data_IF_009274076669
#
_entry.id   IF_009274076669
#
_cell.length_a   1.000
_cell.length_b   1.000
_cell.length_c   1.000
_cell.angle_alpha   90.00
_cell.angle_beta   90.00
_cell.angle_gamma   90.00
#
_symmetry.space_group_name_H-M   'P 1'
#
loop_
_entity.id
_entity.type
_entity.pdbx_description
1 polymer ?
#
# COMPACT_ATOMS: atom_id res chain seq x y z
N UNK A 1 -46.68 -27.51 -8.18
CA UNK A 1 -45.37 -27.33 -8.37
C UNK A 1 -44.76 -28.56 -8.34
N UNK A 2 -43.49 -28.83 -9.44
CA UNK A 2 -43.06 -29.90 -10.26
C UNK A 2 -41.87 -30.48 -8.95
N UNK A 3 -41.64 -31.24 -8.68
CA UNK A 3 -40.20 -32.14 -8.27
C UNK A 3 -39.18 -31.69 -8.60
N UNK A 4 -38.83 -31.81 -9.72
CA UNK A 4 -37.66 -30.58 -10.43
C UNK A 4 -37.92 -29.01 -10.36
N UNK A 5 -38.31 -28.58 -9.68
CA UNK A 5 -37.37 -27.32 -8.99
C UNK A 5 -37.65 -27.36 -7.32
N UNK A 6 -37.60 -28.82 -6.58
CA UNK A 6 -37.35 -28.73 -5.58
C UNK A 6 -36.33 -29.26 -5.20
N UNK A 7 -35.62 -29.85 -6.77
CA UNK A 7 -34.94 -30.89 -6.63
C UNK A 7 -33.32 -29.40 -6.43
N UNK A 8 -33.99 -28.78 -7.60
CA UNK A 8 -33.28 -27.33 -8.31
C UNK A 8 -32.72 -26.47 -7.57
N UNK A 9 -33.55 -26.53 -6.21
CA UNK A 9 -33.82 -25.59 -4.53
C UNK A 9 -32.69 -26.39 -3.92
N UNK A 10 -32.58 -27.17 -3.72
CA UNK A 10 -32.11 -28.38 -3.04
C UNK A 10 -30.16 -28.39 -3.43
N UNK A 11 -30.26 -28.65 -4.58
CA UNK A 11 -28.62 -27.88 -5.62
C UNK A 11 -28.51 -27.09 -5.27
N UNK A 12 -29.24 -25.88 -5.40
CA UNK A 12 -28.45 -24.36 -5.01
C UNK A 12 -28.23 -24.34 -3.28
N UNK A 13 -28.91 -24.48 -2.68
CA UNK A 13 -28.94 -24.38 -1.25
C UNK A 13 -27.51 -25.19 -0.94
N UNK A 14 -26.87 -26.40 -1.69
CA UNK A 14 -25.93 -26.93 -1.17
C UNK A 14 -24.75 -26.55 -2.10
N UNK A 15 -24.86 -25.71 -2.80
CA UNK A 15 -23.81 -24.82 -3.53
C UNK A 15 -23.78 -23.89 -3.10
N UNK A 16 -24.66 -23.10 -2.19
CA UNK A 16 -24.46 -21.87 -1.39
C UNK A 16 -23.77 -22.49 -0.08
N UNK A 17 -23.75 -23.50 0.18
CA UNK A 17 -23.31 -24.30 1.78
C UNK A 17 -21.81 -24.68 1.44
N UNK A 18 -21.03 -24.70 0.08
CA UNK A 18 -20.02 -24.66 -0.42
C UNK A 18 -19.31 -23.95 0.07
N UNK A 19 -19.64 -22.26 -0.61
CA UNK A 19 -18.94 -20.84 -0.41
C UNK A 19 -18.79 -20.71 1.18
N UNK A 20 -18.28 -22.14 1.66
CA UNK A 20 -16.88 -21.91 2.92
C UNK A 20 -16.22 -20.64 2.74
N UNK A 21 -16.31 -19.68 3.85
CA UNK A 21 -15.48 -18.14 3.86
C UNK A 21 -14.01 -18.77 3.92
N UNK A 22 -13.59 -17.72 2.52
CA UNK A 22 -11.74 -17.96 3.08
C UNK A 22 -11.37 -17.99 4.30
N UNK A 23 -10.79 -19.05 4.87
CA UNK A 23 -10.10 -18.79 5.99
C UNK A 23 -9.47 -17.79 6.26
N UNK A 24 -9.88 -17.07 7.75
CA UNK A 24 -9.01 -15.78 8.27
C UNK A 24 -7.51 -16.65 7.69
N UNK A 25 -6.25 -15.77 7.58
CA UNK A 25 -4.92 -16.43 7.43
C UNK A 25 -4.23 -15.00 7.20
N UNK A 26 -2.64 -15.26 7.09
CA UNK A 26 -1.52 -14.34 6.73
C UNK A 26 -0.70 -14.49 5.93
N UNK A 27 -0.72 -14.04 4.98
CA UNK A 27 0.52 -14.77 3.72
C UNK A 27 1.74 -13.67 4.42
N UNK A 28 2.82 -14.59 4.67
CA UNK A 28 4.11 -13.57 4.60
C UNK A 28 5.17 -14.11 4.03
N UNK A 29 5.96 -13.15 3.22
CA UNK A 29 6.96 -13.60 2.63
C UNK A 29 8.35 -12.89 3.33
N UNK A 30 9.42 -13.55 3.26
CA UNK A 30 10.54 -13.44 4.59
C UNK A 30 11.47 -13.39 3.45
N UNK A 31 12.70 -12.60 3.29
CA UNK A 31 13.99 -12.19 2.71
C UNK A 31 15.28 -12.28 3.85
N UNK A 32 15.56 -13.27 4.35
CA UNK A 32 16.44 -13.75 5.45
C UNK A 32 17.69 -12.69 5.19
N UNK A 33 18.53 -12.89 3.99
CA UNK A 33 19.67 -12.04 3.57
C UNK A 33 19.54 -10.96 4.03
N UNK A 34 18.16 -9.78 3.59
CA UNK A 34 18.38 -8.79 3.69
C UNK A 34 16.97 -7.94 5.46
N UNK A 35 17.09 -9.26 5.62
CA UNK A 35 15.60 -8.79 7.08
C UNK A 35 14.35 -8.83 6.32
N UNK A 36 13.81 -8.18 5.35
CA UNK A 36 13.02 -8.14 4.83
C UNK A 36 11.90 -8.98 4.78
N UNK A 37 10.82 -8.48 5.39
CA UNK A 37 9.51 -9.28 5.90
C UNK A 37 8.36 -8.17 5.23
N UNK A 38 7.41 -8.98 4.39
CA UNK A 38 6.35 -8.63 4.26
C UNK A 38 5.22 -9.16 4.64
N UNK A 39 4.17 -8.88 5.18
CA UNK A 39 2.52 -9.62 5.94
C UNK A 39 1.36 -8.92 5.33
N UNK A 40 0.21 -9.92 4.72
CA UNK A 40 -0.48 -9.61 4.62
C UNK A 40 -1.63 -10.34 5.29
N UNK A 41 -3.20 -10.39 5.45
CA UNK A 41 -4.07 -10.99 5.93
C UNK A 41 -4.87 -10.79 6.54
N UNK A 42 -5.49 -11.66 7.40
CA UNK A 42 -7.06 -11.70 8.26
C UNK A 42 -6.52 -12.11 9.57
N UNK A 43 -7.04 -11.18 10.89
CA UNK A 43 -6.70 -11.98 11.96
C UNK A 43 -7.99 -11.59 12.77
N UNK A 44 -8.55 -12.86 13.34
CA UNK A 44 -9.70 -12.54 14.52
C UNK A 44 -9.09 -11.73 15.50
N UNK A 45 -9.92 -10.40 15.97
CA UNK A 45 -9.24 -9.77 17.10
C UNK A 45 -10.54 -9.47 18.14
N UNK A 46 -10.09 -9.71 19.24
CA UNK A 46 -11.28 -8.95 20.44
C UNK A 46 -10.87 -8.00 21.39
N UNK A 47 -10.86 -7.13 20.27
CA UNK A 47 -10.52 -5.44 21.56
C UNK A 47 -11.27 -5.56 22.86
N UNK A 48 -10.60 -5.18 23.80
CA UNK A 48 -11.60 -5.05 25.18
C UNK A 48 -12.02 -3.60 25.26
N UNK A 49 -11.40 -2.42 25.05
CA UNK A 49 -11.67 -1.05 24.97
C UNK A 49 -11.94 -0.84 23.69
N UNK A 50 -12.81 0.41 23.49
CA UNK A 50 -12.49 1.24 22.31
C UNK A 50 -11.68 1.95 21.41
N UNK A 51 -10.29 1.44 22.65
CA UNK A 51 -8.66 2.07 22.01
C UNK A 51 -7.57 1.03 22.58
N UNK A 52 -7.31 0.28 21.43
CA UNK A 52 -6.50 -0.63 21.24
C UNK A 52 -5.24 -0.49 20.37
N UNK A 53 -4.46 -1.52 20.63
CA UNK A 53 -2.90 -1.41 19.70
C UNK A 53 -2.66 -2.43 19.84
N UNK A 54 -1.06 -2.59 18.68
CA UNK A 54 -0.78 -3.68 18.71
C UNK A 54 0.50 -2.82 18.17
N UNK A 55 1.80 -3.73 18.59
CA UNK A 55 3.29 -3.65 18.08
C UNK A 55 3.93 -4.43 17.32
N UNK A 56 4.43 -3.96 15.72
CA UNK A 56 5.64 -4.50 14.96
C UNK A 56 6.64 -3.85 15.28
N UNK A 57 7.79 -4.86 13.93
CA UNK A 57 9.48 -4.67 14.36
C UNK A 57 9.29 -2.78 14.20
N UNK A 58 10.71 -2.38 14.61
CA UNK A 58 10.82 -0.99 14.09
C UNK A 58 11.12 -0.44 12.81
N UNK A 59 10.45 0.43 12.35
CA UNK A 59 9.76 0.96 11.22
C UNK A 59 9.14 0.58 10.47
N UNK A 60 7.93 -0.65 10.42
CA UNK A 60 7.36 -1.33 9.69
C UNK A 60 6.06 -0.24 9.35
N UNK A 61 6.41 -0.67 8.31
CA UNK A 61 5.36 0.16 7.08
C UNK A 61 3.82 -0.70 7.34
N UNK A 62 3.08 0.35 7.75
CA UNK A 62 1.42 -0.15 8.00
C UNK A 62 1.15 0.05 6.18
N UNK A 63 0.57 -0.59 5.08
CA UNK A 63 0.39 -0.66 3.72
C UNK A 63 -1.58 -0.74 3.65
N UNK A 64 -1.86 -1.91 4.73
CA UNK A 64 -3.44 -1.74 5.15
C UNK A 64 -3.45 -1.73 6.44
N UNK A 65 -4.58 -1.03 6.99
CA UNK A 65 -5.55 -1.35 8.40
C UNK A 65 -6.79 -1.24 8.10
N UNK A 66 -7.48 -2.31 8.12
CA UNK A 66 -9.14 -2.48 8.41
C UNK A 66 -9.58 -3.35 9.31
N UNK A 67 -10.87 -2.78 10.25
CA UNK A 67 -11.70 -3.31 11.28
C UNK A 67 -13.17 -2.60 11.31
N UNK A 68 -13.89 -3.58 11.33
CA UNK A 68 -15.40 -2.93 11.51
C UNK A 68 -15.09 -2.14 12.59
N UNK A 69 -15.59 -0.79 12.49
CA UNK A 69 -16.24 0.43 13.01
C UNK A 69 -15.16 1.33 13.50
N UNK A 70 -13.60 0.71 12.77
CA UNK A 70 -12.88 1.64 12.92
C UNK A 70 -12.97 3.10 12.33
N UNK A 71 -12.45 3.51 13.56
CA UNK A 71 -12.80 5.37 13.61
C UNK A 71 -11.38 6.36 13.06
N UNK A 72 -10.39 5.76 13.45
CA UNK A 72 -9.08 6.14 13.39
C UNK A 72 -7.94 5.40 13.44
N UNK A 73 -7.02 5.77 13.23
CA UNK A 73 -5.54 5.09 13.77
C UNK A 73 -4.36 6.04 13.73
N UNK A 74 -3.46 5.81 14.68
CA UNK A 74 -2.18 6.38 14.43
C UNK A 74 -0.95 5.38 14.63
N UNK A 75 0.32 5.57 14.03
CA UNK A 75 1.36 4.65 13.89
C UNK A 75 2.52 5.83 14.80
N UNK A 76 2.82 5.38 15.66
CA UNK A 76 3.98 5.76 16.72
C UNK A 76 5.64 4.67 16.45
N UNK A 77 6.02 5.12 15.52
CA UNK A 77 7.10 4.43 14.72
C UNK A 77 8.42 5.20 16.07
N UNK A 78 8.50 3.95 16.45
CA UNK A 78 9.65 4.23 18.56
C UNK A 78 10.86 3.26 18.06
N UNK A 79 11.86 3.43 18.63
CA UNK A 79 13.12 2.86 18.11
C UNK A 79 13.20 1.38 18.26
N UNK A 80 12.73 0.92 18.85
CA UNK A 80 12.45 -0.76 19.34
C UNK A 80 11.59 -1.46 18.43
N UNK A 81 10.58 -0.92 18.41
CA UNK A 81 9.12 -0.84 17.56
C UNK A 81 8.14 -0.12 17.29
N UNK A 82 7.45 -0.25 15.74
CA UNK A 82 6.12 0.57 15.57
C UNK A 82 5.19 -0.34 16.43
N UNK A 83 4.50 0.81 17.22
CA UNK A 83 3.24 1.08 17.60
C UNK A 83 2.17 1.00 16.84
N UNK A 84 1.19 0.41 16.31
CA UNK A 84 -0.63 1.23 16.47
C UNK A 84 -1.28 1.10 16.88
N UNK A 85 -2.04 2.65 17.36
CA UNK A 85 -3.51 2.48 18.26
C UNK A 85 -4.45 2.84 17.01
N UNK A 86 -5.47 2.27 17.70
CA UNK A 86 -6.31 2.10 16.63
C UNK A 86 -8.02 2.42 17.98
N UNK A 87 -8.54 3.54 17.10
CA UNK A 87 -9.86 3.72 18.24
C UNK A 87 -11.34 3.23 17.15
N UNK A 88 -12.17 2.27 18.00
CA UNK A 88 -13.37 1.64 17.47
C UNK A 88 -14.55 2.44 18.09
N UNK A 89 -15.81 2.67 17.59
CA UNK A 89 -16.93 3.33 17.58
C UNK A 89 -17.82 2.02 18.76
N UNK A 90 -17.61 0.57 18.42
CA UNK A 90 -18.14 -0.29 18.94
C UNK A 90 -17.39 -1.18 18.97
N UNK A 91 -17.06 -1.80 20.50
CA UNK A 91 -17.01 -3.25 20.66
C UNK A 91 -17.86 -4.05 20.30
N UNK A 92 -17.73 -4.73 18.97
CA UNK A 92 -18.89 -5.90 18.96
C UNK A 92 -18.22 -7.20 18.49
N UNK A 93 -17.75 -7.84 20.05
CA UNK A 93 -17.21 -9.30 20.27
C UNK A 93 -15.61 -9.46 19.71
N UNK A 94 -15.66 -10.91 18.88
CA UNK A 94 -14.56 -11.16 17.70
C UNK A 94 -14.95 -10.63 16.54
N UNK A 95 -13.82 -10.23 16.15
CA UNK A 95 -13.90 -9.50 14.75
C UNK A 95 -12.74 -9.84 13.70
N UNK A 96 -13.03 -9.59 12.68
CA UNK A 96 -11.85 -9.76 11.46
C UNK A 96 -10.56 -8.28 11.29
N UNK A 97 -9.70 -8.19 11.87
CA UNK A 97 -8.51 -7.66 11.48
C UNK A 97 -7.77 -7.61 9.97
N UNK A 98 -8.30 -6.92 9.30
CA UNK A 98 -7.58 -6.91 7.95
C UNK A 98 -6.37 -5.75 7.37
N UNK A 99 -5.19 -6.54 7.76
CA UNK A 99 -3.73 -5.52 7.82
C UNK A 99 -2.49 -6.12 6.73
N UNK A 100 -2.03 -5.30 6.22
CA UNK A 100 -1.07 -5.58 5.23
C UNK A 100 0.32 -4.54 6.41
N UNK A 101 1.36 -4.99 6.14
CA UNK A 101 2.84 -4.13 6.80
C UNK A 101 3.76 -4.85 5.71
N UNK A 102 4.86 -4.16 5.83
CA UNK A 102 6.18 -4.35 5.29
C UNK A 102 7.40 -3.57 5.62
N UNK A 103 8.46 -4.37 5.88
CA UNK A 103 9.96 -3.47 6.40
C UNK A 103 10.93 -4.36 6.30
N UNK A 104 11.88 -4.20 7.14
CA UNK A 104 13.02 -4.98 8.07
C UNK A 104 13.09 -5.25 9.18
N UNK A 105 13.11 -6.12 9.19
CA UNK A 105 13.47 -7.18 10.61
C UNK A 105 14.91 -6.47 11.23
N UNK A 106 15.04 -6.26 11.81
CA UNK A 106 16.58 -6.50 12.92
C UNK A 106 16.83 -7.68 13.00
N UNK A 107 17.09 -8.43 11.93
CA UNK A 107 17.52 -10.08 12.08
C UNK A 107 18.67 -10.44 11.93
N UNK A 108 19.28 -11.05 12.95
CA UNK A 108 20.90 -11.74 12.56
C UNK A 108 20.49 -13.42 12.08
N UNK A 109 21.49 -13.30 10.85
CA UNK A 109 21.09 -14.09 10.11
C UNK A 109 21.80 -15.76 10.53
N UNK A 110 23.14 -15.37 11.84
CA UNK A 110 23.50 -16.04 12.61
C UNK A 110 22.71 -17.35 13.28
N UNK A 111 21.83 -16.40 13.93
CA UNK A 111 20.88 -17.35 15.09
C UNK A 111 19.70 -17.65 14.06
N UNK A 112 19.06 -17.54 12.73
CA UNK A 112 18.12 -17.77 12.29
C UNK A 112 16.92 -17.46 12.61
N UNK A 113 16.98 -17.49 13.59
CA UNK A 113 15.71 -17.54 15.09
C UNK A 113 14.83 -16.41 14.65
N UNK A 114 13.61 -16.07 14.27
CA UNK A 114 12.20 -15.29 14.15
C UNK A 114 11.15 -15.45 15.00
N UNK A 115 11.18 -14.66 15.83
CA UNK A 115 10.00 -14.82 17.15
C UNK A 115 9.67 -13.72 17.59
N UNK A 116 9.33 -13.95 19.07
CA UNK A 116 8.31 -12.73 19.29
C UNK A 116 9.30 -11.44 19.76
N UNK A 117 10.79 -11.61 20.26
CA UNK A 117 11.92 -10.31 19.99
C UNK A 117 12.00 -9.44 18.97
N UNK A 118 11.56 -10.33 17.75
CA UNK A 118 11.60 -9.41 16.37
C UNK A 118 10.12 -8.43 16.25
N UNK A 119 9.06 -8.76 16.95
CA UNK A 119 7.79 -8.00 16.40
C UNK A 119 7.59 -8.16 15.09
N UNK A 120 7.69 -9.22 14.72
CA UNK A 120 8.03 -9.60 12.86
C UNK A 120 5.90 -10.11 12.59
N UNK A 121 5.42 -10.64 13.43
CA UNK A 121 3.85 -10.53 13.36
C UNK A 121 3.52 -9.89 14.82
N UNK A 122 2.22 -9.43 14.72
CA UNK A 122 1.48 -8.44 15.39
C UNK A 122 1.00 -9.07 16.90
N UNK A 123 1.75 -8.14 17.88
CA UNK A 123 1.74 -8.65 19.49
C UNK A 123 0.52 -7.58 19.75
N UNK A 124 -0.57 -8.15 19.82
CA UNK A 124 -1.75 -7.38 20.07
C UNK A 124 -1.76 -6.86 22.14
N UNK A 125 -2.19 -6.12 21.97
CA UNK A 125 -2.68 -6.06 23.89
C UNK A 125 -3.82 -6.25 24.49
N UNK A 126 -4.79 -6.97 23.21
CA UNK A 126 -6.26 -7.79 23.66
C UNK A 126 -5.82 -8.88 22.94
N UNK A 127 -6.53 -9.93 23.28
CA UNK A 127 -6.80 -11.27 22.87
C UNK A 127 -7.24 -11.04 21.00
N UNK A 128 -5.96 -12.17 20.45
CA UNK A 128 -6.61 -12.89 19.16
C UNK A 128 -6.26 -13.96 18.94
N UNK A 129 -7.31 -14.34 18.12
CA UNK A 129 -7.88 -15.63 17.55
C UNK A 129 -6.43 -16.39 16.94
N UNK A 130 -6.57 -17.61 16.77
CA UNK A 130 -5.53 -18.73 16.21
C UNK A 130 -5.45 -18.43 14.31
N UNK A 131 -4.88 -18.22 14.05
CA UNK A 131 -4.19 -17.88 12.37
C UNK A 131 -3.41 -18.53 11.75
N UNK A 132 -3.80 -19.12 10.70
CA UNK A 132 -2.86 -19.87 10.18
C UNK A 132 -1.99 -18.65 9.18
N UNK A 133 -1.05 -19.53 9.14
CA UNK A 133 0.38 -18.40 8.43
C UNK A 133 0.97 -18.94 7.58
N UNK A 134 1.31 -18.39 5.93
CA UNK A 134 1.53 -19.12 4.94
C UNK A 134 2.94 -17.76 4.74
N UNK A 135 3.77 -18.86 5.12
CA UNK A 135 5.33 -18.27 4.88
C UNK A 135 6.10 -18.86 3.18
N UNK A 136 5.89 -17.76 2.81
CA UNK A 136 7.01 -17.98 1.29
C UNK A 136 8.30 -17.54 1.21
N UNK A 137 9.28 -18.48 1.73
CA UNK A 137 10.90 -18.03 1.43
C UNK A 137 11.29 -17.74 0.83
N UNK A 138 12.72 -17.00 0.62
CA UNK A 138 13.42 -16.98 -0.59
C UNK A 138 14.14 -18.39 -1.51
N UNK A 139 14.54 -18.54 -2.27
CA UNK A 139 14.83 -19.61 -3.30
C UNK A 139 16.53 -20.11 -2.25
N UNK A 140 15.86 -21.52 -2.08
CA UNK A 140 17.35 -22.23 -1.51
C UNK A 140 17.06 -22.08 0.13
N UNK A 141 16.90 -21.00 0.83
CA UNK A 141 16.54 -20.97 2.27
C UNK A 141 15.07 -22.31 2.81
N UNK A 142 15.63 -22.59 3.93
CA UNK A 142 14.98 -23.76 5.13
C UNK A 142 14.44 -23.43 6.19
N UNK A 143 12.93 -23.69 6.23
CA UNK A 143 12.30 -23.59 7.21
C UNK A 143 12.47 -24.06 7.85
N UNK A 144 12.71 -24.12 9.07
CA UNK A 144 12.19 -25.00 10.30
C UNK A 144 11.51 -24.37 11.31
N UNK A 145 10.15 -25.05 11.53
CA UNK A 145 9.48 -24.22 12.67
C UNK A 145 9.98 -24.47 13.73
N UNK A 146 9.93 -23.30 14.90
CA UNK A 146 9.95 -23.35 16.35
C UNK A 146 8.96 -23.87 17.14
N UNK A 147 8.58 -24.94 18.24
CA UNK A 147 7.25 -24.79 18.86
C UNK A 147 6.83 -25.58 18.82
N UNK A 148 5.30 -26.30 19.47
CA UNK A 148 4.51 -26.74 19.18
C UNK A 148 3.51 -26.82 17.59
N UNK A 149 3.35 -28.11 16.85
CA UNK A 149 3.15 -27.39 15.74
C UNK A 149 1.92 -28.95 15.42
N UNK A 150 1.12 -28.87 14.51
CA UNK A 150 0.68 -29.32 13.40
C UNK A 150 1.71 -29.89 12.86
N UNK A 151 1.47 -30.99 11.86
CA UNK A 151 3.02 -31.15 10.49
C UNK A 151 2.46 -29.67 9.67
N UNK A 152 3.80 -29.52 9.20
CA UNK A 152 3.82 -28.95 8.06
C UNK A 152 3.28 -29.50 6.69
N UNK A 153 2.46 -28.84 6.22
CA UNK A 153 2.17 -29.44 5.26
C UNK A 153 3.01 -28.47 3.92
N UNK A 154 3.74 -29.45 3.47
CA UNK A 154 4.69 -28.69 2.45
C UNK A 154 3.82 -28.57 0.65
N UNK A 155 3.53 -27.26 0.43
CA UNK A 155 2.01 -27.40 -0.47
C UNK A 155 2.90 -26.44 -1.23
N UNK A 156 3.35 -26.86 -2.17
CA UNK A 156 4.21 -26.24 -4.18
C UNK A 156 5.59 -25.31 -3.25
N UNK A 157 6.63 -25.98 -3.70
CA UNK A 157 8.16 -25.28 -3.43
C UNK A 157 8.00 -23.83 -2.90
N UNK A 158 8.35 -23.91 -1.99
CA UNK A 158 9.11 -22.81 -0.97
C UNK A 158 8.09 -22.33 -0.06
N UNK A 159 6.37 -22.50 -0.06
CA UNK A 159 5.18 -21.99 0.91
C UNK A 159 5.22 -23.14 1.93
N UNK A 160 5.35 -22.61 3.06
CA UNK A 160 5.24 -23.08 4.34
C UNK A 160 3.73 -22.77 5.32
N UNK A 161 2.83 -23.19 4.92
CA UNK A 161 1.51 -23.18 6.09
C UNK A 161 1.97 -23.85 7.60
N UNK A 162 1.34 -22.91 8.54
CA UNK A 162 1.09 -23.91 9.66
C UNK A 162 0.26 -22.98 10.65
N UNK A 163 -0.41 -23.53 11.82
CA UNK A 163 -1.24 -22.92 12.68
C UNK A 163 -0.46 -22.60 13.85
N UNK A 164 -0.15 -21.82 14.48
CA UNK A 164 0.96 -21.61 15.78
C UNK A 164 -0.08 -21.69 16.76
N UNK A 165 0.14 -22.10 18.06
CA UNK A 165 0.06 -22.21 19.34
C UNK A 165 0.35 -21.18 20.70
N UNK A 166 0.89 -20.15 19.98
CA UNK A 166 1.36 -18.81 20.98
C UNK A 166 1.82 -18.04 19.57
N UNK A 167 2.41 -16.82 20.24
CA UNK A 167 3.32 -15.75 18.98
C UNK A 167 4.44 -16.66 18.24
N UNK A 168 4.05 -16.56 16.67
CA UNK A 168 4.11 -17.38 16.02
C UNK A 168 6.25 -17.06 15.81
N UNK A 169 6.49 -18.51 15.61
CA UNK A 169 7.97 -18.26 15.59
C UNK A 169 8.63 -19.35 14.52
N UNK A 170 9.75 -19.11 13.85
CA UNK A 170 10.41 -19.73 13.10
C UNK A 170 12.01 -19.74 12.85
N UNK A 171 12.98 -20.49 12.44
CA UNK A 171 14.20 -20.51 12.17
C UNK A 171 14.38 -21.01 10.66
N UNK A 172 15.21 -19.91 10.43
CA UNK A 172 15.34 -20.14 8.32
C UNK A 172 17.00 -20.57 8.53
N UNK A 173 17.01 -21.13 7.46
CA UNK A 173 18.92 -21.75 7.12
C UNK A 173 19.44 -21.56 5.87
N UNK A 174 20.49 -20.72 5.95
CA UNK A 174 20.40 -20.45 4.42
C UNK A 174 20.77 -21.27 3.05
N UNK A 175 20.81 -21.22 2.05
CA UNK A 175 20.96 -22.15 0.87
C UNK A 175 22.31 -22.84 1.46
N UNK A 176 22.80 -24.17 1.25
CA UNK A 176 24.23 -24.55 0.93
C UNK A 176 24.78 -23.86 -0.10
N UNK A 177 26.01 -23.05 -0.24
CA UNK A 177 26.81 -22.14 -1.18
C UNK A 177 26.88 -23.13 -2.07
N UNK A 178 26.51 -23.21 -3.40
CA UNK A 178 27.40 -23.95 -4.62
C UNK A 178 28.56 -23.33 -4.92
N UNK A 179 29.19 -23.63 -5.01
CA UNK A 179 30.67 -23.44 -5.71
C UNK A 179 30.38 -22.94 -6.91
N UNK A 180 31.73 -21.80 -7.51
CA UNK A 180 31.54 -20.60 -8.51
C UNK A 180 31.13 -21.82 -9.77
N UNK A 181 30.49 -21.60 -10.94
CA UNK A 181 30.72 -22.57 -12.12
C UNK A 181 31.06 -20.67 -13.13
N UNK A 182 32.08 -20.77 -13.86
CA UNK A 182 32.38 -19.75 -14.81
C UNK A 182 30.86 -19.82 -15.73
N UNK A 183 31.27 -18.45 -16.68
CA UNK A 183 30.35 -18.23 -18.20
C UNK A 183 31.30 -18.33 -19.19
N UNK A 184 30.14 -19.24 -20.06
CA UNK A 184 31.15 -19.35 -21.11
C UNK A 184 30.42 -18.22 -22.28
N UNK A 185 31.41 -17.60 -22.89
CA UNK A 185 30.93 -16.37 -23.93
C UNK A 185 30.08 -17.12 -25.37
N UNK A 186 29.54 -16.35 -25.95
CA UNK A 186 29.06 -16.04 -27.35
C UNK A 186 28.96 -14.78 -27.38
N UNK A 187 28.65 -14.73 -28.84
CA UNK A 187 28.48 -13.03 -29.71
C UNK A 187 27.79 -13.88 -31.31
N UNK A 188 27.31 -13.40 -32.13
CA UNK A 188 26.87 -11.55 -32.30
C UNK A 188 25.81 -11.13 -32.78
N UNK A 189 25.60 -9.37 -32.89
CA UNK A 189 25.22 -8.70 -34.25
C UNK A 189 24.31 -7.64 -33.96
N UNK A 190 25.22 -6.61 -34.70
CA UNK A 190 24.76 -5.20 -35.10
C UNK A 190 23.45 -4.65 -35.40
N UNK A 191 22.84 -3.51 -35.11
CA UNK A 191 21.60 -2.45 -35.91
C UNK A 191 22.14 -1.04 -35.59
N UNK A 192 22.18 -0.83 -36.55
CA UNK A 192 21.42 1.25 -36.53
C UNK A 192 21.50 1.87 -36.08
N UNK A 193 22.68 3.25 -36.05
CA UNK A 193 22.55 4.33 -34.97
C UNK A 193 21.23 5.02 -35.08
N UNK A 194 20.58 4.78 -34.04
CA UNK A 194 19.20 5.72 -33.34
C UNK A 194 19.87 6.29 -32.22
N UNK A 195 19.23 8.22 -31.93
CA UNK A 195 19.81 8.45 -31.09
C UNK A 195 19.73 8.16 -29.86
N UNK A 196 20.57 8.49 -28.56
CA UNK A 196 20.31 7.98 -27.65
C UNK A 196 18.81 8.00 -26.51
N UNK A 197 18.27 9.08 -26.97
CA UNK A 197 16.73 9.39 -26.45
C UNK A 197 15.73 7.73 -26.93
N UNK A 198 16.20 7.54 -27.98
CA UNK A 198 15.32 6.03 -28.28
C UNK A 198 15.45 5.02 -27.67
N UNK A 199 17.08 5.07 -27.59
CA UNK A 199 17.17 3.91 -27.14
C UNK A 199 16.63 3.27 -25.32
N UNK A 200 16.91 4.96 -24.95
CA UNK A 200 16.26 5.00 -23.59
C UNK A 200 14.91 3.92 -23.36
N UNK A 201 14.09 5.48 -24.82
CA UNK A 201 12.51 4.98 -24.40
C UNK A 201 12.16 3.28 -24.59
N UNK A 202 12.59 2.79 -25.47
CA UNK A 202 12.68 1.31 -25.97
C UNK A 202 12.73 0.49 -25.07
N UNK A 203 14.02 0.57 -23.98
CA UNK A 203 13.80 -0.04 -22.61
C UNK A 203 13.48 0.29 -21.37
N UNK A 204 12.24 1.75 -21.77
CA UNK A 204 11.61 1.48 -20.72
C UNK A 204 10.19 0.79 -20.80
N UNK A 205 9.61 0.74 -22.19
CA UNK A 205 8.71 0.28 -22.98
C UNK A 205 9.00 -1.48 -22.93
N UNK A 206 9.96 -1.87 -23.36
CA UNK A 206 10.66 -3.32 -22.48
C UNK A 206 10.36 -3.88 -21.45
N UNK A 207 10.77 -3.16 -20.08
CA UNK A 207 10.91 -3.25 -18.98
C UNK A 207 8.97 -3.09 -18.60
N UNK A 208 8.56 -2.49 -18.63
CA UNK A 208 7.04 -1.97 -18.91
C UNK A 208 5.99 -3.01 -19.09
N UNK A 209 6.03 -3.77 -20.54
CA UNK A 209 5.84 -4.70 -20.67
C UNK A 209 6.00 -6.23 -20.43
N UNK A 210 7.20 -6.37 -20.04
CA UNK A 210 7.78 -7.51 -19.15
C UNK A 210 6.55 -7.36 -17.73
N UNK A 211 7.23 -6.05 -16.92
CA UNK A 211 6.25 -5.89 -15.75
C UNK A 211 4.65 -6.22 -15.85
N UNK A 212 4.31 -5.55 -16.71
CA UNK A 212 2.87 -5.70 -16.73
C UNK A 212 2.33 -7.45 -17.45
N UNK A 213 3.12 -7.98 -17.81
CA UNK A 213 2.42 -9.23 -17.92
C UNK A 213 3.31 -10.44 -16.58
N UNK A 214 3.50 -9.47 -15.53
CA UNK A 214 3.94 -10.41 -14.10
C UNK A 214 4.41 -11.73 -14.38
N UNK A 215 5.56 -11.55 -15.70
CA UNK A 215 6.03 -12.91 -15.86
C UNK A 215 7.97 -12.91 -15.38
N UNK A 216 8.15 -13.74 -13.89
CA UNK A 216 8.95 -13.67 -13.65
C UNK A 216 10.51 -13.72 -14.35
N UNK A 217 10.22 -14.75 -14.82
CA UNK A 217 11.50 -15.29 -15.86
C UNK A 217 12.08 -14.42 -17.00
N UNK A 218 10.81 -13.77 -17.75
CA UNK A 218 10.88 -12.50 -18.67
C UNK A 218 11.06 -11.04 -17.75
N UNK A 219 10.53 -10.84 -16.64
CA UNK A 219 11.68 -9.47 -16.01
C UNK A 219 12.61 -10.05 -15.98
N UNK A 220 13.25 -10.84 -14.94
CA UNK A 220 14.64 -11.43 -14.76
C UNK A 220 15.74 -10.99 -15.87
N UNK A 221 15.59 -11.97 -17.44
CA UNK A 221 16.18 -11.54 -18.75
C UNK A 221 16.54 -10.36 -18.55
N UNK A 222 16.23 -8.85 -18.23
CA UNK A 222 16.31 -7.83 -18.27
C UNK A 222 17.08 -6.83 -16.99
N UNK A 223 17.16 -7.75 -16.30
CA UNK A 223 18.05 -7.50 -14.54
C UNK A 223 19.83 -7.64 -14.82
N UNK A 224 20.27 -6.89 -14.55
CA UNK A 224 21.90 -7.21 -14.24
C UNK A 224 21.93 -8.52 -12.61
N UNK A 225 22.90 -9.43 -12.80
CA UNK A 225 22.92 -10.64 -11.83
C UNK A 225 22.35 -9.62 -10.56
N UNK A 226 23.45 -8.76 -10.40
CA UNK A 226 22.77 -8.64 -9.01
C UNK A 226 21.81 -7.98 -8.29
N UNK A 227 20.51 -7.40 -8.98
CA UNK A 227 20.05 -7.12 -8.68
C UNK A 227 18.63 -8.41 -9.27
N UNK A 228 18.59 -9.44 -9.70
CA UNK A 228 18.30 -10.99 -9.97
C UNK A 228 18.42 -11.60 -8.55
N UNK A 229 19.70 -11.36 -7.97
CA UNK A 229 20.21 -12.29 -7.09
C UNK A 229 19.32 -11.30 -5.19
N UNK A 230 19.23 -9.75 -6.00
CA UNK A 230 18.13 -9.45 -4.80
C UNK A 230 16.79 -9.63 -5.13
N UNK A 231 16.24 -10.14 -6.18
CA UNK A 231 14.96 -11.07 -6.08
C UNK A 231 13.94 -9.94 -7.13
N UNK A 232 14.84 -9.41 -7.54
CA UNK A 232 13.64 -7.65 -7.71
C UNK A 232 12.69 -8.59 -8.70
N UNK A 233 13.48 -9.27 -9.42
CA UNK A 233 11.85 -10.19 -11.00
C UNK A 233 11.12 -10.62 -10.13
N UNK A 234 11.28 -11.51 -8.77
CA UNK A 234 10.16 -11.70 -7.90
C UNK A 234 9.20 -11.14 -7.45
N UNK A 235 10.22 -9.82 -7.08
CA UNK A 235 9.44 -8.18 -6.22
C UNK A 235 8.54 -8.74 -7.26
N UNK A 236 8.83 -8.14 -8.38
CA UNK A 236 7.81 -6.79 -9.58
C UNK A 236 6.73 -7.94 -10.25
N UNK A 237 6.62 -9.81 -10.11
CA UNK A 237 6.01 -10.22 -11.03
C UNK A 237 4.84 -10.20 -9.69
N UNK A 238 5.02 -10.61 -7.94
CA UNK A 238 4.51 -10.75 -7.40
C UNK A 238 3.63 -9.42 -6.36
N UNK A 239 3.69 -8.12 -7.43
CA UNK A 239 2.74 -7.08 -7.12
C UNK A 239 1.54 -7.76 -7.19
N UNK A 240 0.78 -6.96 -5.81
CA UNK A 240 -1.00 -7.53 -5.84
C UNK A 240 -1.88 -7.76 -7.49
N UNK A 241 -2.64 -8.62 -7.76
CA UNK A 241 -3.21 -8.49 -8.24
C UNK A 241 -4.18 -7.27 -8.70
N UNK A 242 -4.81 -7.30 -6.99
CA UNK A 242 -6.10 -6.33 -7.17
C UNK A 242 -5.67 -4.83 -7.58
N UNK A 243 -4.22 -4.49 -7.94
CA UNK A 243 -3.80 -3.08 -8.28
C UNK A 243 -3.97 -3.42 -10.04
N UNK A 244 -4.61 -4.18 -10.47
CA UNK A 244 -4.94 -4.50 -11.95
C UNK A 244 -4.35 -4.47 -12.73
N UNK A 245 -4.58 -3.52 -14.23
CA UNK A 245 -3.35 -3.30 -14.86
C UNK A 245 -2.22 -2.15 -14.48
N UNK A 246 -1.06 -2.47 -14.92
CA UNK A 246 0.40 -2.03 -14.10
C UNK A 246 0.44 -0.90 -16.12
N UNK A 247 0.46 0.25 -15.58
CA UNK A 247 0.78 1.19 -16.55
C UNK A 247 1.59 1.90 -16.30
N UNK A 248 2.38 2.90 -16.91
CA UNK A 248 3.57 3.81 -16.11
C UNK A 248 3.71 5.27 -17.46
N UNK A 249 4.03 6.21 -16.62
CA UNK A 249 4.60 7.17 -17.46
C UNK A 249 5.78 7.80 -17.39
N UNK A 250 6.29 7.85 -17.81
CA UNK A 250 7.98 8.27 -18.16
C UNK A 250 8.06 9.72 -17.93
N UNK A 251 8.20 10.12 -16.54
CA UNK A 251 8.42 11.48 -16.23
C UNK A 251 9.89 11.87 -16.92
N UNK A 252 10.78 11.07 -16.97
CA UNK A 252 12.86 11.35 -17.46
C UNK A 252 13.14 10.30 -18.15
N UNK A 253 13.34 10.23 -19.46
CA UNK A 253 13.81 9.38 -19.65
C UNK A 253 15.36 9.30 -19.73
N UNK A 254 16.32 10.15 -19.28
CA UNK A 254 17.20 10.06 -19.34
C UNK A 254 18.23 11.12 -20.26
N UNK A 255 19.33 11.66 -20.40
CA UNK A 255 19.45 12.25 -21.82
C UNK A 255 20.75 11.52 -22.45
N UNK A 256 21.59 10.60 -21.77
CA UNK A 256 22.50 9.99 -22.26
C UNK A 256 22.87 8.47 -21.33
N UNK A 257 23.01 7.76 -22.07
CA UNK A 257 23.49 6.38 -21.52
C UNK A 257 23.79 6.19 -19.91
N UNK A 258 23.54 5.69 -19.04
CA UNK A 258 23.69 6.01 -17.70
C UNK A 258 23.34 6.94 -17.10
N UNK A 259 22.00 7.45 -17.49
CA UNK A 259 21.59 8.36 -16.58
C UNK A 259 20.17 7.94 -16.25
N UNK A 260 19.81 8.29 -14.94
CA UNK A 260 18.49 7.66 -14.15
C UNK A 260 17.52 8.06 -15.01
N UNK A 261 17.06 6.87 -15.28
CA UNK A 261 15.48 7.51 -15.91
C UNK A 261 14.11 7.10 -14.73
N UNK A 262 13.66 7.84 -14.61
CA UNK A 262 12.20 8.42 -13.92
C UNK A 262 11.07 7.51 -14.51
N UNK A 263 10.38 7.20 -14.22
CA UNK A 263 8.99 7.04 -14.36
C UNK A 263 8.02 6.96 -13.08
N UNK A 264 6.58 7.15 -13.53
CA UNK A 264 5.38 6.65 -12.71
C UNK A 264 4.57 5.18 -12.72
N UNK A 265 5.04 4.40 -12.14
CA UNK A 265 3.81 3.16 -12.10
C UNK A 265 2.58 3.23 -11.60
N UNK A 266 1.44 3.56 -12.30
CA UNK A 266 0.07 3.63 -12.27
C UNK A 266 -0.46 2.33 -12.32
N UNK A 267 -1.34 2.04 -10.98
CA UNK A 267 -2.66 0.82 -10.54
C UNK A 267 -3.52 1.32 -10.86
N UNK A 268 -4.77 0.21 -11.86
CA UNK A 268 -5.26 0.54 -11.27
C UNK A 268 -6.77 0.69 -10.41
N UNK A 269 -6.19 0.19 -9.41
CA UNK A 269 -6.91 -0.14 -7.83
C UNK A 269 -5.53 -0.12 -7.13
N UNK A 270 -4.51 1.56 -6.66
CA UNK A 270 -3.77 0.94 -5.88
C UNK A 270 -2.95 2.41 -5.68
N UNK A 271 -1.71 2.58 -5.21
CA UNK A 271 -1.10 3.79 -4.93
C UNK A 271 -0.15 4.19 -6.53
N UNK A 272 -0.14 5.31 -6.50
CA UNK A 272 1.05 5.68 -7.97
C UNK A 272 2.52 5.67 -7.39
N UNK A 273 3.18 4.63 -7.73
CA UNK A 273 4.56 4.55 -7.76
C UNK A 273 5.86 5.36 -8.37
N UNK A 274 6.38 6.14 -8.01
CA UNK A 274 8.31 6.30 -9.06
C UNK A 274 9.10 5.37 -8.47
N UNK A 275 9.40 4.90 -9.90
CA UNK A 275 10.36 4.18 -10.01
C UNK A 275 11.08 4.74 -10.44
N UNK A 276 12.87 4.85 -10.26
CA UNK A 276 13.95 4.99 -10.64
C UNK A 276 14.85 4.01 -11.30
N UNK A 277 15.35 4.13 -12.18
CA UNK A 277 15.71 2.86 -13.11
C UNK A 277 16.87 3.34 -13.89
N UNK A 278 18.17 3.10 -13.69
CA UNK A 278 19.80 3.05 -14.50
C UNK A 278 19.62 1.60 -14.85
N UNK A 279 20.00 1.91 -16.36
CA UNK A 279 20.33 1.20 -17.13
C UNK A 279 21.85 1.06 -17.13
N UNK A 280 22.65 -0.36 -17.29
CA UNK A 280 24.02 -0.33 -18.13
C UNK A 280 24.11 -1.25 -18.99
N UNK A 281 24.46 -0.66 -19.97
CA UNK A 281 24.39 -1.33 -21.19
C UNK A 281 22.79 -2.03 -21.85
N UNK A 282 22.74 -3.50 -21.53
CA UNK A 282 21.28 -3.65 -21.93
C UNK A 282 20.39 -4.15 -20.55
N UNK A 283 21.15 -4.25 -19.49
CA UNK A 283 20.54 -4.64 -18.54
C UNK A 283 20.20 -3.57 -17.32
N UNK A 284 19.47 -3.89 -16.58
CA UNK A 284 18.90 -2.94 -15.42
C UNK A 284 19.69 -3.15 -14.45
N UNK A 285 20.49 -2.33 -13.92
CA UNK A 285 21.49 -2.18 -12.73
C UNK A 285 21.31 -1.37 -11.22
N UNK A 286 20.38 -1.03 -11.76
CA UNK A 286 19.68 -0.24 -10.55
C UNK A 286 17.92 0.52 -10.60
N UNK A 287 17.69 -0.10 -9.44
CA UNK A 287 16.21 0.14 -9.33
C UNK A 287 16.07 0.65 -7.74
N UNK A 288 15.28 1.28 -7.60
CA UNK A 288 14.45 2.49 -6.46
C UNK A 288 12.84 2.29 -6.92
N UNK A 289 11.73 2.30 -5.78
CA UNK A 289 10.57 2.08 -5.90
C UNK A 289 10.19 3.24 -4.46
N UNK A 290 9.52 4.25 -4.81
CA UNK A 290 8.85 4.99 -3.75
C UNK A 290 7.38 5.36 -4.00
N UNK A 291 7.11 5.70 -2.57
CA UNK A 291 5.40 6.45 -3.44
C UNK A 291 5.56 7.63 -3.73
N UNK A 292 4.57 7.24 -4.99
CA UNK A 292 4.52 8.89 -5.70
C UNK A 292 3.84 10.03 -5.06
N UNK A 293 4.72 11.35 -4.64
CA UNK A 293 4.23 12.39 -4.53
C UNK A 293 4.01 13.68 -5.37
N UNK A 294 2.98 13.65 -6.03
CA UNK A 294 3.10 14.55 -7.14
C UNK A 294 3.35 15.76 -6.99
N UNK A 295 4.11 16.25 -7.31
CA UNK A 295 4.23 17.84 -7.34
C UNK A 295 3.06 18.51 -7.91
N UNK A 296 2.44 19.25 -6.85
CA UNK A 296 1.28 19.98 -7.29
C UNK A 296 1.40 21.15 -7.99
N UNK A 297 1.30 20.98 -9.66
CA UNK A 297 1.65 21.92 -10.43
C UNK A 297 1.58 23.71 -9.97
N UNK A 298 1.98 24.08 -10.24
CA UNK A 298 2.34 26.05 -9.69
C UNK A 298 0.65 26.41 -10.07
N UNK A 299 0.19 26.05 -11.48
CA UNK A 299 -1.11 26.66 -11.91
C UNK A 299 -2.16 26.16 -10.68
N UNK A 300 -1.93 24.66 -10.48
CA UNK A 300 -3.00 24.17 -9.91
C UNK A 300 -2.85 24.66 -8.37
N UNK A 301 -1.77 24.60 -7.65
CA UNK A 301 -1.17 25.24 -6.13
C UNK A 301 -2.63 26.87 -6.14
N UNK A 302 -2.07 27.36 -7.38
CA UNK A 302 -2.25 29.11 -7.77
C UNK A 302 -4.27 28.74 -7.66
N UNK A 303 -4.56 27.94 -8.67
CA UNK A 303 -5.89 27.75 -8.50
C UNK A 303 -7.03 27.98 -7.32
N UNK A 304 -6.17 26.70 -6.73
CA UNK A 304 -6.74 26.17 -5.24
C UNK A 304 -6.75 26.87 -4.54
N UNK A 305 -5.27 28.24 -4.24
CA UNK A 305 -5.39 29.15 -3.51
C UNK A 305 -6.31 30.10 -3.74
N UNK A 306 -6.84 30.86 -4.97
CA UNK A 306 -7.82 31.76 -5.31
C UNK A 306 -9.28 31.01 -5.38
N UNK A 307 -9.33 29.74 -5.33
CA UNK A 307 -10.64 29.38 -4.75
C UNK A 307 -10.89 29.41 -3.29
N UNK A 308 -9.83 29.23 -2.48
CA UNK A 308 -10.19 29.57 -0.51
C UNK A 308 -10.24 30.66 -0.63
N UNK A 309 -9.50 31.83 -1.29
CA UNK A 309 -9.31 32.95 -0.86
C UNK A 309 -11.29 33.53 -1.21
N UNK A 310 -11.84 32.79 -2.64
CA UNK A 310 -12.77 33.38 -3.12
C UNK A 310 -14.24 33.26 -2.22
N UNK A 311 -13.63 31.05 -1.58
CA UNK A 311 -14.53 30.79 -0.41
C UNK A 311 -14.99 31.55 0.88
N UNK A 312 -13.68 31.71 1.16
CA UNK A 312 -13.17 32.35 2.67
C UNK A 312 -13.85 33.82 2.16
N UNK A 313 -13.69 34.52 1.11
CA UNK A 313 -14.85 36.09 0.84
C UNK A 313 -16.13 35.48 1.09
N UNK A 314 -16.55 35.24 -0.49
CA UNK A 314 -17.77 34.50 0.21
C UNK A 314 -18.82 34.23 1.25
N UNK A 315 -17.88 33.32 2.28
CA UNK A 315 -18.61 33.09 3.69
C UNK A 315 -18.40 34.67 4.63
N UNK A 316 -17.40 35.67 4.35
CA UNK A 316 -17.02 36.46 5.30
C UNK A 316 -18.78 38.03 4.71
N UNK A 317 -18.52 37.72 3.41
CA UNK A 317 -19.87 39.02 2.97
C UNK A 317 -21.27 37.95 3.18
N UNK A 318 -21.26 36.67 3.47
CA UNK A 318 -22.76 36.00 3.85
C UNK A 318 -23.18 35.95 2.11
N UNK A 319 -22.34 35.58 1.12
CA UNK A 319 -23.01 35.84 -0.52
C UNK A 319 -23.51 33.89 -0.23
N UNK A 320 -24.39 33.67 0.24
CA UNK A 320 -25.13 32.46 0.11
C UNK A 320 -25.20 32.08 -1.76
N UNK A 321 -25.58 32.57 -2.32
CA UNK A 321 -25.64 32.34 -3.83
C UNK A 321 -24.55 32.33 -4.63
N UNK A 322 -23.44 33.21 -4.27
CA UNK A 322 -22.03 32.86 -4.22
C UNK A 322 -21.39 30.81 -3.52
N UNK A 323 -22.09 31.01 -2.36
CA UNK A 323 -21.71 30.04 -2.13
C UNK A 323 -22.32 28.14 -2.35
N UNK A 324 -23.44 28.52 -2.91
CA UNK A 324 -24.56 27.77 -3.31
C UNK A 324 -23.65 26.96 -4.86
N UNK A 325 -23.30 28.52 -5.44
CA UNK A 325 -22.31 28.00 -7.25
C UNK A 325 -20.88 27.32 -6.90
N UNK A 326 -20.62 27.42 -5.57
CA UNK A 326 -19.20 26.73 -5.19
C UNK A 326 -19.44 25.41 -4.51
N UNK A 327 -20.77 25.02 -4.37
CA UNK A 327 -21.07 23.73 -4.16
C UNK A 327 -21.81 22.82 -4.81
N UNK A 328 -21.61 21.33 -4.81
CA UNK A 328 -21.93 20.30 -5.30
C UNK A 328 -22.47 19.45 -4.89
N UNK A 329 -23.41 18.74 -5.49
CA UNK A 329 -24.09 17.02 -4.76
C UNK A 329 -25.44 17.41 -4.08
N UNK A 330 -25.68 16.21 -3.16
CA UNK A 330 -27.27 16.42 -2.31
C UNK A 330 -26.84 17.46 -0.71
N UNK A 331 -25.61 17.67 -0.63
CA UNK A 331 -24.86 17.87 0.97
C UNK A 331 -24.97 19.61 0.67
N UNK A 332 -25.06 20.21 -0.32
CA UNK A 332 -24.64 21.30 -0.83
C UNK A 332 -25.41 22.76 0.35
N UNK A 333 -26.79 22.10 0.25
CA UNK A 333 -27.61 23.34 1.06
C UNK A 333 -26.49 23.24 2.64
N UNK A 334 -26.72 22.38 3.13
CA UNK A 334 -26.01 21.52 4.84
C UNK A 334 -24.49 22.71 4.34
N UNK A 335 -23.60 22.39 3.47
CA UNK A 335 -22.25 22.76 3.04
C UNK A 335 -22.63 23.94 2.99
N UNK A 336 -23.37 24.96 2.64
CA UNK A 336 -23.79 26.39 2.63
C UNK A 336 -23.60 27.24 3.96
N UNK A 337 -24.90 26.43 4.63
CA UNK A 337 -25.37 27.06 5.71
C UNK A 337 -24.29 26.87 6.89
N UNK A 338 -23.33 25.51 6.63
CA UNK A 338 -22.13 25.30 7.75
C UNK A 338 -21.13 26.29 7.56
N UNK A 339 -20.88 26.87 6.01
CA UNK A 339 -19.61 27.56 5.31
C UNK A 339 -19.86 28.91 6.15
N UNK A 340 -21.49 29.90 5.71
CA UNK A 340 -22.08 30.92 6.40
C UNK A 340 -22.06 30.87 7.85
N UNK A 341 -21.92 29.72 9.20
CA UNK A 341 -21.59 29.74 10.65
C UNK A 341 -20.37 29.98 10.44
N UNK A 342 -19.40 29.77 9.80
CA UNK A 342 -18.06 29.77 10.03
C UNK A 342 -17.37 31.38 10.29
N UNK A 343 -16.42 31.96 11.03
CA UNK A 343 -15.87 33.01 11.40
C UNK A 343 -14.62 32.97 10.37
N UNK A 344 -14.41 34.29 9.91
CA UNK A 344 -13.96 34.95 8.86
C UNK A 344 -12.95 35.92 9.00
N UNK A 345 -12.65 36.57 10.49
CA UNK A 345 -12.12 37.87 10.80
C UNK A 345 -10.56 37.34 10.72
N UNK A 346 -10.20 35.76 10.52
CA UNK A 346 -9.18 35.13 10.63
C UNK A 346 -8.70 34.56 9.13
N UNK A 347 -7.65 34.50 8.81
CA UNK A 347 -7.96 34.06 7.00
C UNK A 347 -7.47 32.23 7.38
N UNK A 348 -8.30 32.31 6.45
CA UNK A 348 -8.07 30.25 6.47
C UNK A 348 -6.83 29.64 5.86
N UNK A 349 -6.47 29.08 6.06
CA UNK A 349 -4.90 28.39 5.49
C UNK A 349 -5.13 27.48 4.97
N UNK A 350 -4.67 27.37 3.56
CA UNK A 350 -4.46 25.94 2.93
C UNK A 350 -3.19 25.46 3.75
N UNK A 351 -3.15 24.15 4.45
CA UNK A 351 -2.40 23.57 4.65
C UNK A 351 -2.15 22.51 4.01
N UNK A 352 -2.73 21.26 3.07
CA UNK A 352 -2.55 20.26 2.17
C UNK A 352 -3.25 20.42 1.14
N UNK A 353 -2.51 19.59 0.11
CA UNK A 353 -3.56 19.42 -0.96
C UNK A 353 -3.24 18.19 -1.63
N UNK A 354 -4.18 16.96 -1.71
CA UNK A 354 -3.85 15.56 -1.93
C UNK A 354 -4.89 15.52 -3.97
N UNK A 355 -4.47 15.35 -4.33
CA UNK A 355 -4.81 15.23 -5.89
C UNK A 355 -5.79 13.99 -6.31
N UNK A 356 -5.68 13.12 -5.92
CA UNK A 356 -6.59 11.77 -6.10
C UNK A 356 -6.60 11.20 -4.85
N UNK A 357 -8.67 11.62 -4.58
CA UNK A 357 -9.02 12.21 -4.78
C UNK A 357 -8.69 13.89 -4.80
N UNK A 358 -8.99 14.87 -5.31
CA UNK A 358 -8.97 16.05 -5.17
C UNK A 358 -9.42 16.68 -3.95
N UNK A 359 -8.47 16.82 -2.80
CA UNK A 359 -8.82 17.26 -1.73
C UNK A 359 -8.09 18.28 -0.77
N UNK A 360 -8.68 19.40 -0.60
CA UNK A 360 -7.69 20.88 0.27
C UNK A 360 -8.11 20.46 1.81
N UNK A 361 -7.33 20.84 2.51
CA UNK A 361 -7.21 20.73 4.33
C UNK A 361 -6.96 22.44 4.46
N UNK A 362 -8.24 22.83 4.90
CA UNK A 362 -7.73 24.38 5.36
C UNK A 362 -7.88 24.53 7.05
N UNK A 363 -7.03 25.14 7.29
CA UNK A 363 -6.81 25.29 8.86
C UNK A 363 -7.72 26.70 9.49
N UNK A 364 -9.05 26.30 10.06
CA UNK A 364 -9.86 27.47 10.55
C UNK A 364 -9.69 27.75 11.67
N UNK A 365 -9.47 29.07 12.15
CA UNK A 365 -9.30 29.53 13.53
C UNK A 365 -11.04 30.22 13.95
N UNK A 366 -11.87 29.73 14.28
CA UNK A 366 -13.18 29.58 14.18
C UNK A 366 -13.43 31.05 16.20
N UNK A 367 -12.96 30.37 16.86
CA UNK A 367 -12.44 31.30 18.27
C UNK A 367 -11.19 31.31 19.03
N UNK A 368 -10.97 31.69 19.81
CA UNK A 368 -10.09 31.78 20.38
C UNK A 368 -9.61 30.42 21.34
N UNK A 369 -11.00 29.34 21.63
CA UNK A 369 -10.87 28.22 22.00
C UNK A 369 -10.85 27.19 21.09
N UNK A 370 -10.95 27.67 19.70
CA UNK A 370 -11.77 26.71 18.71
C UNK A 370 -11.09 26.81 17.39
N UNK A 371 -10.06 26.17 17.08
CA UNK A 371 -9.56 25.49 16.03
C UNK A 371 -9.40 24.47 15.42
N UNK A 372 -10.09 24.08 14.24
CA UNK A 372 -10.31 22.89 13.22
C UNK A 372 -9.75 22.37 11.94
N UNK A 373 -9.39 21.46 11.61
CA UNK A 373 -8.90 21.49 9.93
C UNK A 373 -10.42 20.91 9.13
N UNK A 374 -10.75 22.15 8.44
CA UNK A 374 -11.82 21.97 7.26
C UNK A 374 -11.29 21.05 5.69
N UNK A 375 -11.81 19.81 5.80
CA UNK A 375 -11.39 19.00 4.44
C UNK A 375 -12.22 19.16 3.42
N UNK A 376 -12.10 19.80 2.08
CA UNK A 376 -12.76 19.72 1.05
C UNK A 376 -12.55 19.18 -0.30
N UNK A 377 -13.30 17.74 0.10
CA UNK A 377 -13.25 17.12 -2.00
C UNK A 377 -13.44 18.36 -2.31
N UNK A 378 -13.05 17.89 -3.64
CA UNK A 378 -13.13 19.11 -4.89
C UNK A 378 -13.58 18.39 -6.26
N UNK A 379 -14.09 18.73 -6.93
CA UNK A 379 -14.50 18.49 -8.26
C UNK A 379 -14.60 19.16 -9.07
N UNK A 380 -14.40 19.11 -10.65
CA UNK A 380 -14.34 20.37 -11.73
C UNK A 380 -15.64 21.23 -11.41
N UNK A 381 -16.20 22.14 -11.78
CA UNK A 381 -17.15 22.93 -11.94
C UNK A 381 -16.92 23.61 -13.52
N UNK A 382 -18.20 24.14 -13.92
CA UNK A 382 -18.43 25.02 -14.87
C UNK A 382 -16.92 26.17 -15.07
N UNK A 383 -17.17 26.95 -14.16
CA UNK A 383 -16.36 27.95 -14.18
C UNK A 383 -15.11 28.06 -13.10
N UNK A 384 -14.73 26.88 -12.21
CA UNK A 384 -14.32 27.26 -10.82
C UNK A 384 -14.59 25.60 -10.24
N UNK A 385 -13.69 25.25 -8.94
CA UNK A 385 -13.92 24.36 -8.31
C UNK A 385 -14.93 23.94 -7.51
N UNK A 386 -15.71 22.90 -7.20
CA UNK A 386 -16.94 22.62 -6.84
C UNK A 386 -16.65 21.80 -5.09
N UNK A 387 -17.06 22.01 -4.12
CA UNK A 387 -17.02 21.16 -3.04
C UNK A 387 -18.16 20.29 -3.27
N UNK A 388 -17.83 19.12 -3.26
CA UNK A 388 -18.15 17.93 -3.24
C UNK A 388 -18.84 17.20 -2.09
N UNK A 389 -18.15 17.35 -1.23
CA UNK A 389 -18.01 16.91 0.18
C UNK A 389 -16.68 17.82 1.15
N UNK A 390 -17.46 17.53 2.63
CA UNK A 390 -16.82 18.19 3.49
C UNK A 390 -16.58 17.47 4.81
N UNK A 391 -15.42 17.73 5.54
CA UNK A 391 -15.08 17.37 6.51
C UNK A 391 -14.62 17.92 7.54
N UNK A 392 -14.98 17.99 8.84
CA UNK A 392 -14.21 18.60 10.04
C UNK A 392 -13.47 17.63 10.75
N UNK A 393 -12.13 18.19 11.43
CA UNK A 393 -11.23 17.85 12.14
C UNK A 393 -11.06 18.27 13.29
N UNK A 394 -11.79 18.64 14.63
CA UNK A 394 -11.11 19.80 15.67
C UNK A 394 -9.93 19.05 16.46
N UNK A 395 -9.65 19.87 17.26
CA UNK A 395 -8.23 20.15 17.76
C UNK A 395 -8.36 20.28 19.12
#
# INVERSE_FOLDING_TARGET
>A
MTESFKQGLVFLAIVLLFTLPVAAGVNVFFHPASGFLRAEGEITVEPAAPVASFSLFPKAQITSLWLDGLLDYEIERGLKKTTVTFKLADLKGPQRLSISYEGFLPFETETGLVGEESYWFPKFDFPSGPVPINLRLAEGWQFIPAGEFEEPGEDVKGVFTWLPRGYPQFTVVPPAVPGPTEPAVDKPAQQGARGPEWEMREKAELFLRKLAARDEKAIEEILHPELQERGLAQYLAALPLEFGALTAEILSAGAKPGDPMIIVLKTEKGPRLQATLLWRESKLSSFSLMPYQSEIPPQVHSSLSDFVKTLAAAAAKRDRGLLEKLCSGETAGATVDFLLSLQTEKPWLLKHIALEPLTVSLLIEHSPTTTFILNLQLVPGADNWQINSLDIVFF
#
